data_IF_371362077951
#
_entry.id   IF_371362077951
#
_cell.length_a   1.000
_cell.length_b   1.000
_cell.length_c   1.000
_cell.angle_alpha   90.00
_cell.angle_beta   90.00
_cell.angle_gamma   90.00
#
_symmetry.space_group_name_H-M   'P 1'
#
loop_
_entity.id
_entity.type
_entity.pdbx_description
1 polymer ?
#
# COMPACT_ATOMS: atom_id res chain seq x y z
N UNK A 1 -12.63 -5.61 -19.51
CA UNK A 1 -13.56 -4.56 -18.88
C UNK A 1 -12.47 -3.65 -18.41
N UNK A 2 -11.39 -3.48 -19.20
CA UNK A 2 -10.26 -2.20 -18.91
C UNK A 2 -9.98 -1.58 -19.79
N UNK A 3 -10.55 -1.03 -20.73
CA UNK A 3 -10.47 -0.13 -21.42
C UNK A 3 -11.09 0.84 -21.95
N UNK A 4 -12.37 0.90 -21.01
CA UNK A 4 -12.91 2.30 -20.89
C UNK A 4 -12.86 3.29 -19.66
N UNK A 5 -11.94 2.61 -18.77
CA UNK A 5 -12.02 3.20 -17.70
C UNK A 5 -10.40 4.36 -17.48
N UNK A 6 -9.48 4.59 -18.47
CA UNK A 6 -8.34 4.72 -18.66
C UNK A 6 -8.81 6.28 -19.68
N UNK A 7 -9.55 6.27 -20.22
CA UNK A 7 -9.71 7.31 -20.89
C UNK A 7 -9.66 9.38 -20.54
N UNK A 8 -10.51 9.25 -19.39
CA UNK A 8 -10.55 10.54 -19.25
C UNK A 8 -10.34 10.69 -17.17
N UNK A 9 -8.96 9.71 -16.95
CA UNK A 9 -7.84 10.58 -15.53
C UNK A 9 -7.89 11.67 -15.78
N UNK A 10 -7.71 12.86 -15.11
CA UNK A 10 -6.97 13.64 -14.56
C UNK A 10 -6.01 13.60 -12.83
N UNK A 11 -4.80 13.38 -13.41
CA UNK A 11 -3.39 13.06 -12.64
C UNK A 11 -3.12 14.54 -11.89
N UNK A 12 -2.90 14.85 -10.53
CA UNK A 12 -1.68 15.75 -10.24
C UNK A 12 -1.26 15.27 -9.13
N UNK A 13 0.11 14.88 -9.30
CA UNK A 13 1.47 14.82 -8.51
C UNK A 13 2.33 15.61 -7.84
N UNK A 14 2.58 16.23 -6.63
CA UNK A 14 2.85 16.92 -6.22
C UNK A 14 4.21 15.69 -5.23
N UNK A 15 5.47 16.04 -5.59
CA UNK A 15 6.59 15.48 -4.52
C UNK A 15 7.73 16.78 -4.64
N UNK A 16 7.94 16.58 -3.09
CA UNK A 16 8.91 17.45 -2.41
C UNK A 16 10.07 16.43 -2.47
N UNK A 17 11.23 16.85 -2.20
CA UNK A 17 12.58 15.94 -1.51
C UNK A 17 13.48 16.80 -0.89
N UNK A 18 13.85 16.96 0.46
CA UNK A 18 14.52 17.40 0.85
C UNK A 18 16.29 17.10 0.37
N UNK A 19 16.38 16.35 -0.05
CA UNK A 19 17.86 15.75 -0.69
C UNK A 19 18.52 16.75 -1.39
N UNK A 20 17.89 17.21 -2.11
CA UNK A 20 18.44 18.11 -3.17
C UNK A 20 18.91 19.46 -2.54
N UNK A 21 18.44 19.86 -1.84
CA UNK A 21 19.17 20.98 -0.35
C UNK A 21 19.85 20.67 -0.43
N UNK A 22 20.06 19.43 0.46
CA UNK A 22 21.36 18.65 1.02
C UNK A 22 22.76 18.85 0.70
N UNK A 23 22.64 18.21 -0.80
CA UNK A 23 23.61 18.71 -1.99
C UNK A 23 24.11 19.64 -2.07
N UNK A 24 23.34 20.60 -2.07
CA UNK A 24 23.74 21.75 -2.34
C UNK A 24 23.79 22.80 -0.96
N UNK A 25 24.22 22.44 0.24
CA UNK A 25 24.74 23.39 1.28
C UNK A 25 25.84 22.30 1.80
N UNK A 26 26.33 21.69 0.74
CA UNK A 26 27.96 20.80 1.06
C UNK A 26 27.62 20.33 2.72
N UNK A 27 26.71 20.13 3.25
CA UNK A 27 26.50 19.53 4.57
C UNK A 27 26.18 17.78 4.12
N UNK A 28 27.08 17.41 4.03
CA UNK A 28 27.87 15.90 3.91
C UNK A 28 27.06 14.62 4.51
N UNK A 29 26.15 13.71 4.21
CA UNK A 29 25.70 12.97 4.95
C UNK A 29 24.48 13.78 5.90
N UNK A 30 23.22 14.23 4.93
CA UNK A 30 22.39 15.21 5.86
C UNK A 30 21.11 13.81 5.91
N UNK A 31 20.64 13.85 6.81
CA UNK A 31 18.84 13.57 7.11
C UNK A 31 18.03 13.94 5.88
N UNK A 32 17.52 13.43 5.06
CA UNK A 32 16.47 13.26 4.29
C UNK A 32 15.18 12.96 4.30
N UNK A 33 13.94 13.65 3.53
CA UNK A 33 13.03 13.21 3.82
C UNK A 33 12.47 13.62 2.39
N UNK A 34 11.17 12.95 1.81
CA UNK A 34 10.96 13.08 0.93
C UNK A 34 9.18 12.96 1.16
N UNK A 35 8.28 13.61 0.37
CA UNK A 35 6.48 14.07 0.61
C UNK A 35 6.17 13.70 -0.91
N UNK A 36 5.51 13.23 -0.60
CA UNK A 36 4.17 12.44 -1.90
C UNK A 36 3.21 12.75 -1.26
N UNK A 37 2.26 13.78 -2.89
CA UNK A 37 0.78 14.19 -2.90
C UNK A 37 0.41 13.34 -4.14
N UNK A 38 -0.43 12.46 -4.17
CA UNK A 38 -1.20 11.87 -5.43
C UNK A 38 -2.82 12.27 -5.62
N UNK A 39 -3.07 12.93 -6.52
CA UNK A 39 -4.80 13.08 -6.37
C UNK A 39 -5.07 12.79 -8.00
N UNK A 40 -6.06 11.97 -7.79
CA UNK A 40 -6.91 11.31 -9.19
C UNK A 40 -8.06 11.50 -9.43
N UNK A 41 -8.55 11.79 -10.35
CA UNK A 41 -9.91 11.85 -10.51
C UNK A 41 -10.61 11.59 -12.10
N UNK A 42 -11.30 10.74 -12.47
CA UNK A 42 -11.38 9.90 -13.65
C UNK A 42 -13.35 9.92 -13.69
N UNK A 43 -13.43 9.59 -14.93
CA UNK A 43 -15.20 9.65 -15.18
C UNK A 43 -15.63 11.08 -15.30
N UNK A 44 -15.90 11.58 -14.79
CA UNK A 44 -15.86 13.22 -14.22
C UNK A 44 -16.86 13.57 -15.83
N UNK A 45 -15.66 13.68 -17.09
CA UNK A 45 -16.09 14.41 -18.03
C UNK A 45 -17.17 13.73 -19.13
N UNK A 46 -16.47 12.17 -19.02
CA UNK A 46 -17.60 11.18 -19.44
C UNK A 46 -18.60 11.32 -19.18
N UNK A 47 -19.22 11.49 -17.66
CA UNK A 47 -20.03 11.60 -16.96
C UNK A 47 -21.18 12.69 -17.07
N UNK A 48 -20.67 13.59 -16.93
CA UNK A 48 -20.99 15.52 -17.51
C UNK A 48 -21.64 15.10 -18.89
N UNK A 49 -20.81 14.66 -20.47
CA UNK A 49 -20.98 14.00 -21.62
C UNK A 49 -22.47 13.43 -21.59
N UNK A 50 -22.30 12.50 -21.13
CA UNK A 50 -23.55 11.14 -21.01
C UNK A 50 -24.57 11.92 -20.58
N UNK A 51 -24.71 13.00 -19.37
CA UNK A 51 -25.82 13.45 -19.26
C UNK A 51 -26.27 14.41 -19.66
N UNK A 52 -25.43 15.57 -20.08
CA UNK A 52 -25.73 16.52 -21.37
C UNK A 52 -26.31 16.36 -22.82
N UNK A 53 -25.82 14.86 -23.38
CA UNK A 53 -25.92 14.42 -24.17
C UNK A 53 -27.52 13.39 -24.24
N UNK A 54 -28.02 13.22 -22.97
CA UNK A 54 -29.56 12.34 -22.78
C UNK A 54 -29.23 11.18 -23.38
N UNK A 55 -27.86 10.49 -22.96
CA UNK A 55 -27.32 8.75 -23.30
C UNK A 55 -28.69 8.28 -21.95
N UNK A 56 -28.99 7.15 -22.71
CA UNK A 56 -29.66 6.26 -21.84
C UNK A 56 -28.54 5.39 -21.05
N UNK A 57 -29.22 5.23 -19.76
CA UNK A 57 -28.37 4.03 -18.87
C UNK A 57 -28.86 2.65 -18.71
N UNK A 58 -27.45 1.65 -18.82
CA UNK A 58 -27.89 0.31 -18.44
C UNK A 58 -28.91 -0.21 -17.95
N UNK A 59 -28.82 -1.62 -18.19
CA UNK A 59 -29.95 -1.95 -16.79
C UNK A 59 -29.47 -2.28 -15.36
N UNK A 60 -28.09 -1.31 -15.22
CA UNK A 60 -27.54 -1.54 -13.69
C UNK A 60 -27.59 0.35 -13.40
N UNK A 61 -28.07 0.90 -14.52
CA UNK A 61 -28.35 2.27 -13.69
C UNK A 61 -26.91 3.06 -14.31
N UNK A 62 -26.66 2.43 -14.84
CA UNK A 62 -24.67 3.01 -15.32
C UNK A 62 -24.88 3.72 -16.60
N UNK A 63 -24.20 5.09 -17.16
CA UNK A 63 -23.71 5.12 -18.30
C UNK A 63 -22.64 4.60 -19.28
N UNK A 64 -23.22 4.49 -20.16
CA UNK A 64 -21.88 3.44 -20.77
C UNK A 64 -21.48 3.53 -22.16
N UNK A 65 -20.27 3.76 -22.14
CA UNK A 65 -19.26 4.39 -23.56
C UNK A 65 -18.69 2.96 -24.20
N UNK A 66 -19.00 2.62 -25.83
CA UNK A 66 -19.09 1.56 -26.55
C UNK A 66 -20.03 0.28 -25.63
N UNK A 67 -21.04 0.59 -25.29
CA UNK A 67 -21.30 -0.67 -24.17
C UNK A 67 -20.77 -1.26 -23.04
N UNK A 68 -19.58 -0.28 -22.51
CA UNK A 68 -18.83 -0.34 -21.66
C UNK A 68 -18.92 0.89 -20.36
N UNK A 69 -19.55 0.00 -19.30
CA UNK A 69 -19.79 0.86 -18.23
C UNK A 69 -18.12 1.47 -17.84
N UNK A 70 -18.36 2.96 -17.34
CA UNK A 70 -16.86 3.71 -17.12
C UNK A 70 -16.86 3.67 -15.73
N UNK A 71 -15.90 4.03 -15.11
CA UNK A 71 -15.80 4.19 -13.42
C UNK A 71 -15.20 5.80 -13.29
N UNK A 72 -16.16 6.04 -12.26
CA UNK A 72 -15.98 7.52 -11.85
C UNK A 72 -15.75 7.92 -10.31
N UNK A 73 -14.71 8.18 -9.96
CA UNK A 73 -14.14 8.04 -8.84
C UNK A 73 -12.83 8.97 -8.39
N UNK A 74 -12.74 9.18 -7.40
CA UNK A 74 -11.95 10.56 -6.54
C UNK A 74 -10.39 9.43 -6.12
N UNK A 75 -9.24 9.64 -5.99
CA UNK A 75 -8.51 8.68 -5.29
C UNK A 75 -7.54 9.94 -5.17
N UNK A 76 -6.87 9.95 -3.84
CA UNK A 76 -6.21 10.44 -3.09
C UNK A 76 -5.14 9.68 -2.07
N UNK A 77 -3.63 10.05 -2.62
CA UNK A 77 -2.37 8.84 -1.53
C UNK A 77 -1.66 10.12 -1.30
N UNK A 78 -1.16 9.90 0.26
CA UNK A 78 -0.10 10.73 1.16
C UNK A 78 1.08 9.67 1.06
N UNK A 79 1.82 9.96 0.62
CA UNK A 79 3.40 9.48 1.02
C UNK A 79 4.48 10.04 2.08
N UNK A 80 4.76 9.54 3.08
CA UNK A 80 5.89 10.17 3.81
C UNK A 80 7.17 9.68 3.92
N UNK A 81 8.28 9.50 3.52
CA UNK A 81 9.45 9.10 3.81
C UNK A 81 10.56 9.80 4.35
N UNK A 82 11.13 9.24 5.50
CA UNK A 82 12.24 9.71 6.03
C UNK A 82 13.75 9.11 6.50
N UNK A 83 14.37 9.45 6.05
CA UNK A 83 15.96 8.69 6.32
C UNK A 83 16.90 9.84 7.15
N UNK A 84 17.06 9.08 8.19
CA UNK A 84 17.89 9.51 9.22
C UNK A 84 19.32 8.86 9.47
N UNK A 85 20.34 9.55 9.48
CA UNK A 85 21.84 8.94 9.50
C UNK A 85 22.64 9.55 10.72
N UNK A 86 22.43 8.11 10.95
CA UNK A 86 22.74 7.76 12.52
C UNK A 86 24.25 8.61 12.93
N UNK A 87 25.11 7.56 12.04
CA UNK A 87 26.49 7.65 11.80
C UNK A 87 27.20 7.01 10.52
N UNK A 88 28.49 6.91 10.26
CA UNK A 88 28.27 6.80 8.78
C UNK A 88 28.10 4.90 8.23
N UNK A 89 28.03 4.13 9.46
CA UNK A 89 27.58 2.78 9.02
C UNK A 89 25.93 2.95 9.13
N UNK A 90 25.17 3.45 9.61
CA UNK A 90 23.48 2.96 10.73
C UNK A 90 23.15 4.19 10.19
N UNK A 91 22.24 3.70 9.62
CA UNK A 91 20.72 4.48 9.19
C UNK A 91 19.35 4.31 10.03
N UNK A 92 18.12 4.88 9.89
CA UNK A 92 16.93 4.87 10.58
C UNK A 92 16.06 5.77 9.28
N UNK A 93 15.04 4.58 8.79
CA UNK A 93 14.48 4.96 7.80
C UNK A 93 12.74 4.64 8.51
N UNK A 94 12.10 5.65 8.20
CA UNK A 94 10.70 5.53 8.36
C UNK A 94 9.57 6.04 7.08
N UNK A 95 8.47 5.04 7.07
CA UNK A 95 8.23 5.72 5.82
C UNK A 95 6.59 5.42 6.51
N UNK A 96 5.81 6.24 6.14
CA UNK A 96 4.35 6.66 6.35
C UNK A 96 3.53 6.56 5.17
N UNK A 97 2.30 5.60 4.49
CA UNK A 97 1.19 5.53 3.47
C UNK A 97 0.08 5.75 3.79
N UNK A 98 -0.59 6.97 3.98
CA UNK A 98 -1.78 6.41 3.31
C UNK A 98 -2.68 6.90 2.15
N UNK A 99 -4.16 6.13 1.91
CA UNK A 99 -4.49 6.78 0.89
C UNK A 99 -6.15 6.04 0.59
N UNK A 100 -6.76 6.69 -0.20
CA UNK A 100 -8.35 7.11 -0.43
C UNK A 100 -8.65 6.49 -1.02
N UNK A 101 -9.57 5.76 -2.08
CA UNK A 101 -10.42 5.60 -2.71
C UNK A 101 -11.83 5.96 -3.11
N UNK A 102 -12.78 6.77 -3.35
CA UNK A 102 -13.94 7.31 -3.59
C UNK A 102 -14.46 6.86 -4.78
N UNK A 103 -15.29 5.61 -5.04
CA UNK A 103 -16.22 5.64 -6.27
C UNK A 103 -17.22 6.21 -6.12
N UNK A 104 -18.04 6.97 -6.97
CA UNK A 104 -18.83 7.89 -6.93
C UNK A 104 -19.76 8.06 -8.33
N UNK A 105 -20.70 8.48 -8.77
CA UNK A 105 -21.85 8.77 -9.56
C UNK A 105 -21.92 7.45 -10.56
N UNK A 106 -21.38 7.48 -11.79
CA UNK A 106 -21.27 6.06 -12.18
C UNK A 106 -20.76 4.86 -11.96
N UNK A 107 -20.73 4.92 -10.82
CA UNK A 107 -19.65 3.78 -10.26
C UNK A 107 -20.17 3.40 -8.82
N UNK A 108 -20.06 1.80 -8.46
CA UNK A 108 -20.38 1.37 -7.41
C UNK A 108 -19.28 0.73 -6.60
N UNK A 109 -18.05 0.75 -7.16
CA UNK A 109 -16.96 -0.26 -6.94
C UNK A 109 -15.82 0.71 -7.70
N UNK A 110 -14.68 0.20 -7.32
CA UNK A 110 -13.54 0.66 -8.34
C UNK A 110 -12.90 -0.16 -8.97
N UNK A 111 -12.59 0.31 -10.33
CA UNK A 111 -11.54 -0.91 -11.23
C UNK A 111 -10.64 -1.67 -10.30
N UNK A 112 -10.32 -2.98 -10.33
CA UNK A 112 -9.12 -3.38 -9.85
C UNK A 112 -7.79 -3.10 -9.93
N UNK A 113 -7.51 -2.04 -10.89
CA UNK A 113 -6.07 -1.73 -10.57
C UNK A 113 -6.30 -0.22 -9.93
N UNK A 114 -7.25 0.05 -9.80
CA UNK A 114 -7.32 1.49 -8.52
C UNK A 114 -7.05 1.07 -7.29
N UNK A 115 -7.89 -0.18 -6.66
CA UNK A 115 -7.26 -0.73 -5.50
C UNK A 115 -6.61 -0.72 -4.96
N UNK A 116 -6.51 -0.32 -3.52
CA UNK A 116 -5.19 -0.97 -2.83
C UNK A 116 -5.43 -2.01 -2.88
N UNK A 117 -4.04 -2.72 -2.42
CA UNK A 117 -3.46 -3.91 -1.97
C UNK A 117 -2.32 -3.74 -0.86
N UNK A 118 -2.22 -4.74 0.14
CA UNK A 118 -1.12 -4.65 1.36
C UNK A 118 -0.58 -6.16 1.27
N UNK A 119 0.55 -6.19 2.16
CA UNK A 119 1.77 -7.28 1.92
C UNK A 119 2.87 -6.82 0.88
N UNK A 120 3.82 -7.69 0.34
CA UNK A 120 4.84 -7.93 -0.10
C UNK A 120 5.88 -6.92 0.19
N UNK A 121 7.26 -6.94 -0.42
CA UNK A 121 8.30 -6.38 0.03
C UNK A 121 8.70 -4.90 0.60
N UNK A 122 7.14 -4.47 -0.16
CA UNK A 122 7.31 -2.71 -0.27
C UNK A 122 6.23 -2.11 0.78
N UNK A 123 5.48 -2.90 1.68
CA UNK A 123 4.45 -2.53 2.09
C UNK A 123 4.54 -3.52 3.52
N UNK A 124 3.46 -4.73 4.42
CA UNK A 124 3.69 -5.40 5.32
C UNK A 124 4.72 -6.69 5.18
N UNK A 125 5.99 -6.44 5.16
CA UNK A 125 6.71 -7.79 5.12
C UNK A 125 6.26 -8.89 5.44
N UNK A 126 5.31 -9.68 6.66
CA UNK A 126 5.06 -10.50 7.45
C UNK A 126 3.82 -11.26 6.68
N UNK A 127 3.26 -10.85 4.86
CA UNK A 127 2.25 -11.01 4.35
C UNK A 127 3.13 -11.26 2.93
N UNK A 128 3.02 -11.86 2.47
CA UNK A 128 3.11 -12.29 0.60
C UNK A 128 1.80 -11.11 -0.14
N UNK A 129 2.60 -11.02 -1.23
CA UNK A 129 1.70 -9.67 -2.22
C UNK A 129 0.49 -9.96 -2.15
N UNK A 130 -0.39 -9.24 -1.94
CA UNK A 130 -1.81 -8.83 -1.83
C UNK A 130 -2.42 -10.26 -0.73
N UNK A 131 -1.65 -10.40 -0.16
CA UNK A 131 -2.16 -11.52 1.42
C UNK A 131 -2.80 -10.70 2.65
N UNK A 132 -2.89 -10.01 2.57
CA UNK A 132 -3.37 -8.57 3.88
C UNK A 132 -4.61 -8.36 3.63
N UNK A 133 -5.72 -8.60 4.13
CA UNK A 133 -6.91 -7.65 4.20
C UNK A 133 -7.50 -7.97 3.17
N UNK A 134 -8.65 -7.00 2.65
CA UNK A 134 -9.17 -6.37 3.87
C UNK A 134 -9.53 -6.53 4.70
N UNK A 135 -9.37 -5.45 6.42
CA UNK A 135 -9.91 -5.71 7.71
C UNK A 135 -9.05 -6.69 7.94
N UNK A 136 -10.67 -7.51 8.66
CA UNK A 136 -10.48 -8.83 9.11
C UNK A 136 -10.77 -10.46 8.22
N UNK A 137 -10.82 -10.12 6.63
CA UNK A 137 -11.08 -10.72 5.42
C UNK A 137 -9.90 -11.64 5.47
N UNK A 138 -10.27 -13.10 5.50
CA UNK A 138 -9.25 -13.98 6.05
C UNK A 138 -8.91 -14.36 4.52
N UNK A 139 -9.03 -13.90 3.13
CA UNK A 139 -9.06 -14.50 2.02
C UNK A 139 -10.11 -15.43 1.22
N UNK A 140 -10.25 -15.60 0.42
CA UNK A 140 -11.19 -16.77 -0.71
C UNK A 140 -10.52 -17.63 -1.35
N UNK A 141 -9.22 -17.58 -1.47
CA UNK A 141 -8.62 -17.77 -2.63
C UNK A 141 -8.52 -16.76 -4.10
N UNK A 142 -9.18 -15.74 -3.83
CA UNK A 142 -9.51 -14.87 -5.31
C UNK A 142 -8.58 -13.77 -4.74
N UNK A 143 -7.57 -13.54 -5.29
CA UNK A 143 -6.91 -12.36 -4.99
C UNK A 143 -7.28 -11.28 -5.57
N UNK A 144 -8.10 -11.18 -6.33
CA UNK A 144 -9.03 -9.86 -6.42
C UNK A 144 -9.93 -9.25 -5.36
N UNK A 145 -10.70 -9.74 -4.60
CA UNK A 145 -11.21 -9.72 -3.37
C UNK A 145 -10.17 -9.43 -2.17
N UNK A 146 -8.86 -9.47 -2.38
CA UNK A 146 -7.81 -8.81 -1.59
C UNK A 146 -6.96 -7.61 -2.23
N UNK A 147 -8.59 -6.83 -1.70
CA UNK A 147 -8.46 -5.63 -2.41
C UNK A 147 -9.22 -4.53 -1.72
N UNK A 148 -8.79 -3.15 -1.45
CA UNK A 148 -9.62 -2.13 -0.54
C UNK A 148 -9.60 -0.85 -1.29
N UNK A 149 -10.37 0.16 -0.63
CA UNK A 149 -10.72 1.50 -1.14
C UNK A 149 -9.73 2.35 -0.25
N UNK A 150 -9.51 2.19 0.88
CA UNK A 150 -8.24 2.86 2.12
C UNK A 150 -7.41 1.71 2.17
N UNK A 151 -6.23 2.67 2.11
CA UNK A 151 -4.99 2.27 2.78
C UNK A 151 -4.30 2.67 4.07
N UNK A 152 -3.12 2.00 4.93
CA UNK A 152 -2.79 2.46 5.59
C UNK A 152 -1.40 1.64 6.22
N UNK A 153 -0.19 2.55 5.81
CA UNK A 153 1.16 1.65 6.15
C UNK A 153 2.06 2.44 7.01
N UNK A 154 2.88 2.16 7.64
CA UNK A 154 3.47 2.31 8.68
C UNK A 154 5.22 1.49 8.58
N UNK A 155 5.98 2.22 8.52
CA UNK A 155 7.26 0.91 8.56
C UNK A 155 8.50 1.69 9.08
N UNK A 156 9.06 1.03 9.92
CA UNK A 156 10.27 1.67 10.46
C UNK A 156 11.77 0.48 10.23
N UNK A 157 12.89 0.75 9.19
CA UNK A 157 14.01 -0.03 9.19
C UNK A 157 15.07 1.06 9.87
N UNK A 158 15.39 0.45 10.62
CA UNK A 158 17.18 0.24 11.04
C UNK A 158 18.23 -0.32 9.81
N UNK A 159 19.13 0.43 9.56
CA UNK A 159 19.82 -0.38 8.27
C UNK A 159 21.48 0.47 8.83
N UNK A 160 21.98 -1.09 9.03
CA UNK A 160 23.98 -1.16 9.14
C UNK A 160 24.40 -1.51 7.98
N UNK A 161 25.69 -0.76 7.97
CA UNK A 161 26.90 -1.88 6.84
C UNK A 161 27.39 -2.50 7.66
N UNK A 162 27.52 -3.55 6.74
CA UNK A 162 27.84 -4.67 7.50
C UNK A 162 29.68 -5.06 6.99
N UNK A 163 30.30 -5.87 5.91
CA UNK A 163 31.25 -5.56 5.25
C UNK A 163 31.21 -6.09 4.03
N UNK A 164 32.13 -5.47 3.68
CA UNK A 164 32.16 -5.02 1.57
C UNK A 164 30.75 -4.34 1.40
N UNK A 165 29.75 -4.98 0.66
CA UNK A 165 29.04 -4.67 -0.24
C UNK A 165 27.55 -4.54 0.95
N UNK A 166 27.87 -5.64 1.51
CA UNK A 166 26.04 -6.10 2.42
C UNK A 166 26.37 -4.60 3.66
N UNK A 167 24.96 -4.91 3.11
CA UNK A 167 23.91 -4.12 4.50
C UNK A 167 23.19 -4.84 4.99
N UNK A 168 22.72 -4.99 6.68
CA UNK A 168 22.21 -5.45 7.47
C UNK A 168 20.94 -4.69 7.71
N UNK A 169 19.64 -5.35 7.68
CA UNK A 169 18.24 -4.38 8.07
C UNK A 169 17.67 -4.79 9.01
N UNK A 170 17.12 -4.90 9.91
CA UNK A 170 15.79 -4.94 11.04
C UNK A 170 14.90 -3.85 10.96
N UNK A 171 13.60 -4.75 10.74
CA UNK A 171 12.39 -3.94 10.46
C UNK A 171 10.71 -4.39 11.50
N UNK A 172 10.44 -3.46 11.55
CA UNK A 172 8.96 -3.08 11.74
C UNK A 172 7.81 -2.51 10.81
N UNK A 173 7.20 -3.10 10.11
CA UNK A 173 5.93 -2.88 9.58
C UNK A 173 4.70 -2.81 10.15
N UNK A 174 4.09 -1.78 9.74
CA UNK A 174 2.61 -2.24 10.32
C UNK A 174 1.59 -1.67 9.01
N UNK A 175 0.40 -2.31 9.19
CA UNK A 175 -0.63 -1.62 7.97
C UNK A 175 -1.72 -2.21 7.78
N UNK A 176 -2.92 -1.83 6.96
CA UNK A 176 -3.74 -2.50 6.70
C UNK A 176 -4.61 -2.00 5.35
N UNK A 177 -6.02 -2.60 4.80
CA UNK A 177 -6.20 -1.94 3.33
C UNK A 177 -7.71 -2.21 4.27
N UNK A 178 -8.44 -1.19 3.55
CA UNK A 178 -10.45 -1.76 4.39
C UNK A 178 -11.24 -1.32 2.67
N UNK A 179 -12.53 -1.28 2.77
CA UNK A 179 -13.32 -1.19 1.82
C UNK A 179 -14.01 -0.08 2.80
N UNK A 180 -14.52 1.04 1.87
CA UNK A 180 -15.42 1.93 2.17
C UNK A 180 -17.11 1.33 2.20
N UNK A 181 -17.21 0.40 1.66
CA UNK A 181 -18.59 -0.49 1.38
C UNK A 181 -18.67 -1.63 1.67
N UNK A 182 -19.38 -2.03 2.53
CA UNK A 182 -19.85 -3.33 3.06
C UNK A 182 -20.12 -4.60 1.72
N UNK A 183 -19.16 -5.29 1.19
CA UNK A 183 -18.91 -5.93 -0.20
C UNK A 183 -19.47 -7.42 0.53
N UNK A 184 -20.17 -8.22 0.22
CA UNK A 184 -20.54 -9.74 0.42
C UNK A 184 -19.48 -10.54 0.72
N UNK A 185 -18.52 -10.35 -0.70
CA UNK A 185 -17.31 -11.54 -1.16
C UNK A 185 -15.79 -11.01 -0.39
N UNK A 186 -16.51 -9.96 0.71
CA UNK A 186 -15.45 -9.39 1.72
C UNK A 186 -16.01 -9.05 3.30
N UNK A 187 -16.28 -10.04 3.16
CA UNK A 187 -17.12 -9.82 5.29
C UNK A 187 -15.82 -9.65 6.29
N UNK A 188 -16.27 -8.45 7.00
CA UNK A 188 -15.10 -7.83 8.27
C UNK A 188 -14.08 -6.71 7.06
N UNK A 189 -13.77 -6.08 5.75
CA UNK A 189 -13.68 -5.75 5.18
C UNK A 189 -13.68 -3.94 5.27
N UNK A 190 -14.59 -3.95 5.91
CA UNK A 190 -15.20 -2.87 5.46
C UNK A 190 -14.59 -1.48 6.74
N UNK A 191 -14.66 -0.11 6.80
CA UNK A 191 -13.56 0.34 7.58
C UNK A 191 -14.54 0.92 8.61
N UNK A 192 -14.27 1.24 9.66
CA UNK A 192 -15.11 1.58 10.94
C UNK A 192 -14.08 1.90 11.92
N UNK A 193 -13.89 3.55 12.02
CA UNK A 193 -12.93 4.05 12.85
C UNK A 193 -12.99 4.11 14.37
N UNK A 194 -13.78 3.50 14.67
CA UNK A 194 -13.83 2.65 16.04
C UNK A 194 -13.05 1.43 16.30
N UNK A 195 -12.95 0.89 15.31
CA UNK A 195 -12.11 -0.47 15.49
C UNK A 195 -11.21 -0.24 14.02
N UNK A 196 -11.20 0.43 13.54
CA UNK A 196 -9.79 0.02 12.22
C UNK A 196 -8.44 -0.26 13.03
N UNK A 197 -7.92 0.30 14.40
CA UNK A 197 -6.40 0.19 14.71
C UNK A 197 -6.26 -1.03 15.58
N UNK A 198 -8.11 -2.25 15.88
CA UNK A 198 -7.75 -3.58 16.37
C UNK A 198 -7.35 -4.63 15.11
N UNK A 199 -7.36 -3.92 13.76
CA UNK A 199 -7.49 -4.58 12.13
C UNK A 199 -5.90 -4.25 11.79
N UNK A 200 -5.13 -3.49 12.60
CA UNK A 200 -3.60 -3.55 11.98
C UNK A 200 -2.84 -4.54 12.23
N UNK A 201 -2.62 -5.22 11.14
CA UNK A 201 -1.49 -5.94 11.02
C UNK A 201 0.00 -5.75 11.16
N UNK A 202 0.85 -6.11 11.79
CA UNK A 202 2.19 -5.56 12.32
C UNK A 202 3.37 -7.36 11.91
N UNK A 203 4.00 -6.87 11.06
CA UNK A 203 5.00 -7.79 11.31
C UNK A 203 6.67 -6.99 11.67
N UNK A 204 7.85 -8.01 11.87
CA UNK A 204 9.12 -7.40 11.89
C UNK A 204 9.69 -8.78 10.87
N UNK A 205 11.09 -7.89 11.21
CA UNK A 205 11.98 -9.18 10.57
C UNK A 205 13.56 -8.80 10.36
N UNK A 206 14.14 -9.40 9.39
CA UNK A 206 15.79 -9.18 9.24
C UNK A 206 15.82 -9.33 8.14
N UNK A 207 16.60 -7.99 6.91
CA UNK A 207 16.81 -8.28 5.49
C UNK A 207 18.62 -7.93 5.48
N UNK A 208 18.73 -8.80 4.48
CA UNK A 208 20.10 -8.62 3.91
C UNK A 208 20.15 -7.52 2.32
N UNK A 209 20.60 -6.68 2.53
CA UNK A 209 20.98 -5.99 0.92
C UNK A 209 22.48 -5.88 0.80
N UNK A 210 22.60 -6.48 -0.93
CA UNK A 210 23.80 -6.45 -1.44
C UNK A 210 23.80 -4.70 -2.65
N UNK A 211 24.29 -4.16 -2.03
CA UNK A 211 24.64 -3.04 -2.44
C UNK A 211 25.79 -3.05 -3.48
N UNK A 212 25.22 -3.00 -4.95
CA UNK A 212 25.96 -3.11 -5.90
C UNK A 212 26.65 -2.17 -6.97
N UNK A 213 26.36 -0.50 -6.55
CA UNK A 213 26.61 0.41 -6.64
C UNK A 213 25.42 1.47 -7.78
N UNK A 214 24.89 0.39 -8.73
CA UNK A 214 24.06 1.11 -9.78
C UNK A 214 22.36 0.12 -9.52
N UNK A 215 22.60 -0.91 -8.72
CA UNK A 215 21.58 -1.49 -8.22
C UNK A 215 21.58 -2.22 -6.70
N UNK A 216 20.83 -2.22 -5.67
CA UNK A 216 20.71 -3.06 -4.19
C UNK A 216 19.63 -3.88 -4.41
N UNK A 217 20.51 -5.01 -4.17
CA UNK A 217 19.23 -6.63 -4.12
C UNK A 217 18.99 -6.78 -2.97
N UNK A 218 17.56 -6.97 -2.77
CA UNK A 218 17.52 -7.12 -1.39
C UNK A 218 17.06 -8.41 -1.18
N UNK A 219 17.24 -9.01 0.30
CA UNK A 219 16.81 -10.10 0.64
C UNK A 219 15.56 -10.08 2.35
N UNK A 220 14.31 -9.78 2.38
CA UNK A 220 13.82 -9.80 3.33
C UNK A 220 12.97 -10.86 3.86
N UNK A 221 13.33 -11.59 5.31
CA UNK A 221 12.35 -12.10 6.31
C UNK A 221 11.83 -11.73 7.43
N UNK A 222 10.45 -11.91 7.07
CA UNK A 222 9.17 -11.42 7.77
C UNK A 222 8.17 -12.47 8.53
N UNK A 223 8.17 -12.25 9.79
CA UNK A 223 7.58 -12.70 10.85
C UNK A 223 6.52 -12.43 11.09
N UNK A 224 4.95 -12.37 11.31
CA UNK A 224 3.76 -11.76 12.04
C UNK A 224 3.88 -12.07 13.04
N UNK A 225 3.70 -10.45 13.59
CA UNK A 225 3.44 -10.56 15.05
C UNK A 225 1.82 -10.10 15.65
N UNK A 226 1.34 -9.35 14.91
CA UNK A 226 -0.14 -9.47 14.70
C UNK A 226 -0.66 -9.89 13.55
N UNK A 227 -2.02 -10.56 13.39
CA UNK A 227 -2.35 -11.25 12.53
C UNK A 227 -4.08 -11.18 12.90
N UNK A 228 -4.43 -9.67 12.14
CA UNK A 228 -6.42 -8.87 12.25
C UNK A 228 -7.44 -10.02 11.97
N UNK A 229 -6.84 -11.50 11.07
CA UNK A 229 -7.50 -12.78 11.17
C UNK A 229 -8.33 -13.02 12.01
N UNK A 230 -7.49 -13.52 12.93
CA UNK A 230 -8.00 -14.47 13.61
C UNK A 230 -8.22 -13.59 15.56
N UNK A 231 -9.28 -14.35 15.14
CA UNK A 231 -9.81 -13.93 16.85
C UNK A 231 -8.85 -14.51 18.32
N UNK A 232 -8.29 -15.69 17.89
CA UNK A 232 -7.95 -16.64 18.74
C UNK A 232 -6.44 -15.72 18.95
N UNK A 233 -6.55 -15.54 20.62
CA UNK A 233 -5.17 -14.57 20.98
C UNK A 233 -3.73 -15.59 20.69
N UNK A 234 -3.93 -16.93 20.67
CA UNK A 234 -2.75 -17.43 19.58
C UNK A 234 -2.03 -17.17 18.11
N UNK A 235 -3.72 -16.95 17.88
CA UNK A 235 -3.07 -17.10 16.30
C UNK A 235 -2.88 -15.91 15.95
N UNK A 236 -4.03 -14.80 17.01
CA UNK A 236 -4.25 -13.21 16.56
C UNK A 236 -2.45 -12.46 17.18
N UNK A 237 -1.80 -13.04 17.99
CA UNK A 237 -0.48 -12.80 18.60
C UNK A 237 0.41 -13.97 18.19
N UNK A 238 1.15 -14.08 16.92
CA UNK A 238 2.30 -14.73 16.33
C UNK A 238 3.14 -14.64 17.26
N UNK A 239 3.60 -13.17 17.49
CA UNK A 239 4.95 -12.76 18.09
C UNK A 239 4.92 -14.06 19.86
N UNK A 240 3.83 -14.19 20.31
CA UNK A 240 3.69 -14.94 21.48
C UNK A 240 4.24 -16.52 21.15
N UNK A 241 3.06 -16.68 20.05
CA UNK A 241 3.71 -18.43 19.48
C UNK A 241 3.97 -18.28 18.14
N UNK A 242 5.09 -17.86 17.97
CA UNK A 242 5.72 -18.09 16.37
C UNK A 242 5.70 -19.61 15.65
N UNK A 243 4.84 -19.72 14.75
CA UNK A 243 5.09 -20.73 13.90
C UNK A 243 5.50 -20.44 12.42
N UNK A 244 6.46 -21.10 12.01
CA UNK A 244 7.64 -20.25 10.84
C UNK A 244 6.59 -20.89 9.71
N UNK A 245 5.89 -22.03 9.57
CA UNK A 245 5.38 -22.43 8.36
C UNK A 245 4.45 -21.97 8.15
N UNK A 246 3.67 -20.58 8.67
CA UNK A 246 2.21 -20.04 9.13
C UNK A 246 2.84 -18.57 8.66
N UNK A 247 3.80 -18.14 9.61
CA UNK A 247 3.90 -16.73 10.22
C UNK A 247 4.90 -16.06 9.05
N UNK A 248 5.89 -16.67 8.56
CA UNK A 248 6.80 -16.39 7.89
C UNK A 248 6.62 -16.10 6.49
N UNK A 249 7.03 -14.95 6.15
CA UNK A 249 7.28 -14.43 4.74
C UNK A 249 8.32 -14.23 4.17
N UNK A 250 9.05 -14.61 3.17
CA UNK A 250 10.00 -14.10 2.33
C UNK A 250 10.01 -13.64 0.91
N UNK A 251 10.78 -12.21 0.90
CA UNK A 251 10.81 -11.32 -0.26
C UNK A 251 12.17 -10.94 -0.90
N UNK A 252 12.40 -11.34 -2.06
CA UNK A 252 13.29 -10.86 -2.93
C UNK A 252 12.88 -9.23 -3.89
N UNK A 253 13.60 -8.44 -3.84
CA UNK A 253 13.73 -7.02 -4.32
C UNK A 253 14.62 -6.39 -4.85
N UNK A 254 14.34 -5.48 -5.45
CA UNK A 254 15.22 -4.71 -6.18
C UNK A 254 15.24 -3.13 -5.44
N UNK A 255 16.09 -2.59 -5.32
CA UNK A 255 16.13 -1.05 -4.92
C UNK A 255 15.78 -1.53 -3.13
N UNK A 256 15.69 -0.20 -2.65
CA UNK A 256 15.00 0.37 -1.15
C UNK A 256 13.57 0.14 -1.18
N UNK A 257 13.05 -0.48 -0.20
CA UNK A 257 11.51 -0.53 -0.09
C UNK A 257 10.56 0.89 0.63
N UNK A 258 11.74 2.01 0.41
CA UNK A 258 11.04 3.23 0.70
C UNK A 258 12.47 4.52 0.66
#
# INVERSE_FOLDING_TARGET
RLVGSEMCIRDSSYIYNSAGRALMNNSGIGNSYTIRLNFESAGNLLYAVAKLGGMKKNASGEYTLLNIPFAQYLKGDFDFAKNLVIDNRNSLAFHFGAGIAIPYGNATMLPFEKRYFSGGANSVRGWSVRDLGPGVFPGDGNFMNQSGDIKLDANIEYRTRLFWKFRGAVFVDAGNIWTLRDYKDQPGGKFELNKFYKQIAVAYGLGLRLDLDFFVLRFDGGMKAVNPVYSNSKEHFPILHPKFSRDFAFHFAVGYPF
#
